data_IF_917909264023
#
_entry.id   IF_917909264023
#
_cell.length_a   1.000
_cell.length_b   1.000
_cell.length_c   1.000
_cell.angle_alpha   90.00
_cell.angle_beta   90.00
_cell.angle_gamma   90.00
#
_symmetry.space_group_name_H-M   'P 1'
#
loop_
_entity.id
_entity.type
_entity.pdbx_description
1 polymer ?
#
# COMPACT_ATOMS: atom_id res chain seq x y z
N UNK A 1 17.98 1.40 -5.27
CA UNK A 1 16.88 1.40 -4.19
C UNK A 1 15.96 2.26 -4.78
N UNK A 2 14.71 1.98 -4.79
CA UNK A 2 13.23 2.70 -5.55
C UNK A 2 12.68 2.95 -4.66
N UNK A 3 12.65 4.58 -3.85
CA UNK A 3 12.13 4.81 -2.49
C UNK A 3 10.60 5.23 -2.28
N UNK A 4 10.12 5.77 -3.92
CA UNK A 4 8.83 5.48 -3.79
C UNK A 4 7.93 4.60 -3.93
N UNK A 5 8.64 3.29 -3.72
CA UNK A 5 8.13 2.27 -3.56
C UNK A 5 8.42 1.32 -2.37
N UNK A 6 7.56 0.90 -1.12
CA UNK A 6 8.56 0.38 0.09
C UNK A 6 7.40 -0.91 -0.02
N UNK A 7 7.65 -1.93 0.65
CA UNK A 7 6.97 -3.11 0.64
C UNK A 7 6.51 -2.88 2.17
N UNK A 8 5.42 -2.70 2.54
CA UNK A 8 4.86 -2.85 3.85
C UNK A 8 4.70 -4.67 4.45
N UNK A 9 4.17 -5.20 3.36
CA UNK A 9 4.05 -6.70 3.67
C UNK A 9 3.80 -7.59 1.93
N UNK A 10 4.14 -8.92 2.03
CA UNK A 10 4.66 -9.31 0.72
C UNK A 10 2.75 -8.96 0.07
N UNK A 11 3.59 -8.89 -1.48
CA UNK A 11 2.15 -8.70 -1.67
C UNK A 11 1.54 -7.21 -1.69
N UNK A 12 1.74 -6.28 -0.87
CA UNK A 12 1.08 -4.99 -0.23
C UNK A 12 2.13 -3.68 -0.41
N UNK A 13 2.46 -3.14 -1.46
CA UNK A 13 3.40 -2.07 -1.66
C UNK A 13 3.09 -0.79 -1.30
N UNK A 14 3.39 0.45 -0.84
CA UNK A 14 2.77 1.82 -0.69
C UNK A 14 3.85 1.99 -1.95
N UNK A 15 3.02 2.95 -2.59
CA UNK A 15 3.83 3.74 -3.58
C UNK A 15 3.31 5.76 -3.18
N UNK A 16 4.62 6.33 -3.10
CA UNK A 16 4.63 7.62 -3.28
C UNK A 16 4.05 8.22 -4.55
N UNK A 17 3.30 9.56 -4.51
CA UNK A 17 2.69 10.04 -5.86
C UNK A 17 2.94 11.34 -5.93
N UNK A 18 3.05 12.09 -6.50
CA UNK A 18 2.77 13.52 -6.70
C UNK A 18 1.50 13.85 -7.69
N UNK A 19 0.07 13.77 -7.39
CA UNK A 19 -0.64 14.04 -8.60
C UNK A 19 -0.90 15.69 -8.89
N UNK A 20 -0.74 15.76 -10.28
CA UNK A 20 -0.87 16.78 -11.11
C UNK A 20 -2.25 16.62 -11.83
N UNK A 21 -3.36 17.44 -11.13
CA UNK A 21 -4.86 17.16 -11.92
C UNK A 21 -4.96 18.37 -12.75
N UNK A 22 -6.06 18.30 -13.38
CA UNK A 22 -6.30 19.14 -14.80
C UNK A 22 -5.33 18.86 -16.16
N UNK A 23 -4.63 18.32 -16.39
CA UNK A 23 -4.10 17.92 -17.20
C UNK A 23 -5.06 17.05 -18.63
N UNK A 24 -4.68 17.07 -19.79
CA UNK A 24 -5.38 16.69 -21.40
C UNK A 24 -5.24 15.01 -20.98
N UNK A 25 -4.24 14.31 -20.40
CA UNK A 25 -4.24 12.61 -20.45
C UNK A 25 -3.66 12.49 -19.30
N UNK A 26 -3.97 11.09 -18.45
CA UNK A 26 -3.60 10.54 -17.02
C UNK A 26 -2.64 10.38 -18.07
N UNK A 27 -1.11 10.06 -17.01
CA UNK A 27 0.16 9.36 -17.13
C UNK A 27 1.29 10.23 -16.43
N UNK A 28 2.27 9.29 -16.71
CA UNK A 28 3.78 9.99 -16.06
C UNK A 28 4.31 11.45 -16.08
N UNK A 29 4.58 11.76 -15.72
CA UNK A 29 5.03 13.48 -15.87
C UNK A 29 6.30 13.60 -16.17
N UNK A 30 7.27 12.22 -15.90
CA UNK A 30 8.90 12.04 -15.93
C UNK A 30 8.68 10.73 -15.98
N UNK A 31 9.88 10.01 -16.67
CA UNK A 31 10.35 8.82 -16.18
C UNK A 31 10.77 8.32 -15.16
N UNK A 32 10.27 7.20 -14.43
CA UNK A 32 10.25 7.37 -13.29
C UNK A 32 12.10 6.11 -13.16
N UNK A 33 12.78 7.05 -12.47
CA UNK A 33 14.04 6.67 -12.04
C UNK A 33 14.12 5.84 -10.79
N UNK A 34 15.11 5.08 -10.35
CA UNK A 34 14.73 4.45 -8.86
C UNK A 34 15.64 5.26 -8.34
N UNK A 35 15.93 6.54 -8.38
CA UNK A 35 16.32 7.61 -7.10
C UNK A 35 15.33 8.63 -6.78
N UNK A 36 14.13 8.70 -7.55
CA UNK A 36 12.91 9.15 -7.12
C UNK A 36 12.42 8.80 -5.72
N UNK A 37 11.63 9.60 -4.78
CA UNK A 37 11.12 9.70 -3.93
C UNK A 37 9.67 9.87 -4.07
N UNK A 38 9.08 9.75 -4.76
CA UNK A 38 7.77 10.27 -5.53
C UNK A 38 7.95 10.33 -7.03
N UNK A 39 6.50 9.12 -7.64
CA UNK A 39 6.24 9.40 -8.95
C UNK A 39 5.31 10.65 -9.18
N UNK A 40 5.88 11.43 -9.93
CA UNK A 40 5.08 12.53 -10.73
C UNK A 40 4.14 11.80 -11.85
N UNK A 41 2.81 12.42 -11.52
CA UNK A 41 1.61 12.18 -12.53
C UNK A 41 0.72 13.28 -12.96
N UNK A 42 0.49 13.31 -13.87
CA UNK A 42 -0.23 14.00 -14.76
C UNK A 42 -1.50 13.44 -14.87
N UNK A 43 -2.96 13.87 -14.28
CA UNK A 43 -3.76 13.31 -14.27
C UNK A 43 -5.12 14.29 -14.85
N UNK A 44 -6.06 13.32 -16.19
CA UNK A 44 -7.26 13.86 -16.83
C UNK A 44 -8.55 14.53 -16.04
N UNK A 45 -8.11 14.78 -14.93
CA UNK A 45 -9.78 14.77 -14.13
C UNK A 45 -9.20 16.50 -13.38
N UNK A 46 -10.61 16.70 -13.25
CA UNK A 46 -10.65 18.46 -12.73
C UNK A 46 -10.09 17.85 -11.34
N UNK A 47 -9.35 19.06 -10.39
CA UNK A 47 -9.37 18.76 -8.51
C UNK A 47 -10.41 19.09 -8.37
N UNK A 48 -11.65 18.57 -8.20
CA UNK A 48 -13.25 19.15 -7.65
C UNK A 48 -13.63 16.99 -7.35
N UNK A 49 -14.44 17.82 -6.06
CA UNK A 49 -15.16 16.00 -5.40
C UNK A 49 -14.40 14.86 -5.64
N UNK A 50 -13.43 14.49 -5.21
CA UNK A 50 -12.46 13.83 -5.54
C UNK A 50 -12.40 13.31 -6.84
N UNK A 51 -12.52 13.73 -7.89
CA UNK A 51 -12.56 13.20 -9.08
C UNK A 51 -11.55 13.03 -9.95
N UNK A 52 -9.89 13.89 -8.75
CA UNK A 52 -8.61 13.56 -9.31
C UNK A 52 -8.56 12.14 -9.00
N UNK A 53 -8.38 11.87 -7.66
CA UNK A 53 -8.32 10.57 -6.91
C UNK A 53 -8.99 9.79 -7.69
N UNK A 54 -10.18 9.60 -8.07
CA UNK A 54 -10.68 8.56 -8.89
C UNK A 54 -10.09 7.90 -10.21
N UNK A 55 -9.96 9.29 -10.85
CA UNK A 55 -8.78 9.24 -12.16
C UNK A 55 -7.49 8.15 -11.71
N UNK A 56 -6.79 9.27 -10.92
CA UNK A 56 -5.38 8.40 -10.15
C UNK A 56 -5.63 6.87 -10.49
N UNK A 57 -6.60 6.50 -9.15
CA UNK A 57 -6.64 4.88 -8.85
C UNK A 57 -7.26 4.49 -10.25
N UNK A 58 -8.02 4.53 -10.71
CA UNK A 58 -8.72 3.80 -12.43
C UNK A 58 -7.17 4.24 -13.11
N UNK A 59 -6.33 4.90 -13.13
CA UNK A 59 -5.21 4.70 -14.34
C UNK A 59 -4.30 4.25 -13.52
N UNK A 60 -3.78 4.13 -12.60
CA UNK A 60 -3.07 3.10 -11.91
C UNK A 60 -3.21 1.70 -11.69
N UNK A 61 -4.58 1.65 -11.61
CA UNK A 61 -5.02 -0.05 -11.28
C UNK A 61 -4.60 -0.89 -12.87
N UNK A 62 -5.59 0.05 -13.80
CA UNK A 62 -4.95 -0.27 -15.24
C UNK A 62 -3.86 -0.49 -16.21
N UNK A 63 -3.18 0.18 -15.26
CA UNK A 63 -1.61 0.46 -15.68
C UNK A 63 -0.69 -0.56 -15.08
N UNK A 64 -1.08 -0.87 -14.06
CA UNK A 64 -0.54 -2.22 -13.31
C UNK A 64 -0.91 -3.63 -14.19
N UNK A 65 -2.07 -3.64 -14.10
CA UNK A 65 -2.67 -5.01 -14.72
C UNK A 65 -2.59 -5.34 -16.16
N UNK A 66 -2.17 -4.37 -16.87
CA UNK A 66 -1.57 -3.82 -18.14
C UNK A 66 -0.39 -4.36 -18.68
N UNK A 67 0.86 -3.72 -17.73
CA UNK A 67 1.84 -4.01 -17.40
C UNK A 67 2.65 -5.34 -16.83
N UNK A 68 1.22 -5.97 -15.88
CA UNK A 68 1.96 -7.15 -15.24
C UNK A 68 1.44 -8.49 -16.40
N UNK A 69 0.21 -7.86 -16.73
CA UNK A 69 0.07 -8.85 -18.09
C UNK A 69 0.77 -9.08 -18.79
N UNK A 70 1.63 -8.31 -19.63
CA UNK A 70 2.92 -7.70 -20.58
C UNK A 70 4.37 -8.66 -20.03
N UNK A 71 4.33 -8.40 -19.17
CA UNK A 71 5.28 -8.83 -18.08
C UNK A 71 5.13 -10.70 -18.16
N UNK A 72 4.13 -11.00 -17.52
CA UNK A 72 3.74 -12.22 -17.65
C UNK A 72 3.99 -13.13 -18.67
N UNK A 73 3.77 -12.45 -20.03
CA UNK A 73 4.09 -12.99 -21.56
C UNK A 73 5.07 -13.24 -22.05
N UNK A 74 6.12 -12.31 -21.27
CA UNK A 74 7.57 -12.47 -21.77
C UNK A 74 8.39 -11.25 -20.69
N UNK A 75 8.28 -12.29 -19.34
CA UNK A 75 9.23 -11.81 -18.45
C UNK A 75 10.51 -11.46 -18.62
N UNK A 76 11.63 -12.31 -19.85
CA UNK A 76 13.23 -11.95 -19.49
C UNK A 76 13.18 -10.86 -20.19
N UNK A 77 12.32 -10.30 -21.65
CA UNK A 77 12.26 -9.40 -22.52
C UNK A 77 12.10 -8.18 -21.64
N UNK A 78 10.73 -8.25 -20.87
CA UNK A 78 10.52 -7.13 -20.26
C UNK A 78 10.95 -6.46 -18.69
N UNK A 79 11.78 -7.67 -18.51
CA UNK A 79 12.84 -6.76 -17.45
C UNK A 79 14.03 -6.22 -17.66
N UNK A 80 14.69 -6.54 -19.29
CA UNK A 80 16.18 -6.02 -19.55
C UNK A 80 16.66 -4.70 -19.11
N UNK A 81 15.68 -3.87 -19.61
CA UNK A 81 16.22 -2.47 -19.65
C UNK A 81 15.57 -1.93 -18.35
N UNK A 82 14.99 -2.40 -17.68
CA UNK A 82 14.40 -1.57 -16.13
C UNK A 82 15.35 -1.96 -14.89
N UNK A 83 15.32 -1.68 -13.65
CA UNK A 83 15.88 -1.59 -12.41
C UNK A 83 15.48 -2.93 -11.87
N UNK A 84 14.79 -4.13 -12.23
CA UNK A 84 14.55 -5.25 -11.45
C UNK A 84 15.76 -5.47 -11.28
N UNK A 85 16.60 -6.25 -11.88
CA UNK A 85 17.88 -6.67 -10.91
C UNK A 85 18.19 -5.81 -9.85
N UNK A 86 18.61 -4.67 -9.69
CA UNK A 86 18.91 -3.92 -8.57
C UNK A 86 17.80 -3.70 -7.61
N UNK A 87 16.91 -3.67 -7.76
CA UNK A 87 15.61 -3.64 -6.72
C UNK A 87 15.89 -5.52 -5.87
N UNK A 88 15.76 -6.21 -7.23
CA UNK A 88 15.95 -7.63 -6.16
C UNK A 88 17.72 -7.48 -5.23
N UNK A 89 18.53 -7.31 -5.55
CA UNK A 89 19.64 -7.11 -5.17
C UNK A 89 19.49 -6.42 -3.87
N UNK A 90 19.17 -5.09 -3.82
CA UNK A 90 18.57 -4.49 -2.75
C UNK A 90 17.88 -5.14 -1.41
N UNK A 91 16.84 -6.06 -1.97
CA UNK A 91 15.55 -6.71 -1.18
C UNK A 91 16.35 -7.39 -0.42
N UNK A 92 17.07 -8.48 -1.20
CA UNK A 92 18.08 -9.50 -0.90
C UNK A 92 18.95 -8.86 0.75
N UNK A 93 19.66 -7.84 0.70
CA UNK A 93 20.41 -7.18 1.45
C UNK A 93 19.50 -6.55 2.85
N UNK A 94 18.48 -6.05 2.30
CA UNK A 94 17.55 -5.72 3.50
C UNK A 94 17.62 -6.60 3.99
N UNK A 95 16.76 -8.08 3.81
CA UNK A 95 16.77 -9.07 4.66
C UNK A 95 17.93 -9.98 5.14
N UNK A 96 18.89 -10.22 5.05
CA UNK A 96 20.24 -10.35 5.17
C UNK A 96 20.64 -9.80 6.51
N UNK A 97 20.47 -8.45 6.24
CA UNK A 97 20.03 -7.29 7.27
C UNK A 97 19.63 -7.49 9.05
N UNK A 98 18.13 -7.96 8.65
CA UNK A 98 17.28 -7.78 9.81
C UNK A 98 17.65 -9.13 10.50
N UNK A 99 18.50 -10.35 9.83
CA UNK A 99 18.25 -11.66 10.47
C UNK A 99 19.46 -11.45 11.42
N UNK A 100 20.74 -10.79 11.08
CA UNK A 100 22.00 -10.54 12.21
C UNK A 100 21.54 -9.70 13.90
N UNK A 101 20.35 -9.03 13.59
CA UNK A 101 19.80 -8.20 14.67
C UNK A 101 18.70 -9.07 15.66
N UNK A 102 18.52 -10.44 15.70
CA UNK A 102 17.73 -11.27 16.48
C UNK A 102 18.72 -11.74 17.52
N UNK A 103 20.59 -11.61 17.95
CA UNK A 103 21.14 -12.29 19.03
C UNK A 103 21.15 -11.30 19.84
N UNK A 104 21.16 -11.22 20.86
CA UNK A 104 21.37 -10.99 22.64
C UNK A 104 20.94 -9.40 23.09
N UNK A 105 19.75 -9.71 23.69
CA UNK A 105 19.90 -8.90 25.01
C UNK A 105 18.81 -9.95 25.56
N UNK A 106 19.18 -10.92 26.71
CA UNK A 106 18.67 -11.21 27.87
C UNK A 106 18.71 -10.48 29.06
N UNK A 107 17.45 -10.19 30.08
CA UNK A 107 17.39 -9.67 31.00
C UNK A 107 17.53 -8.76 31.66
N UNK A 108 16.40 -8.17 32.44
CA UNK A 108 16.33 -7.78 33.32
C UNK A 108 15.49 -6.55 34.17
N UNK A 109 13.74 -7.73 34.87
CA UNK A 109 12.95 -7.65 35.56
C UNK A 109 13.40 -6.03 36.41
N UNK A 110 13.10 -5.01 36.39
CA UNK A 110 12.26 -4.34 37.98
C UNK A 110 11.31 -3.38 37.88
N UNK A 111 9.98 -4.20 38.39
CA UNK A 111 9.08 -3.59 38.84
C UNK A 111 9.69 -2.16 40.00
N UNK A 112 8.46 -1.27 39.79
CA UNK A 112 8.28 -0.27 40.96
C UNK A 112 6.92 0.69 40.35
N UNK A 113 6.04 0.31 41.45
CA UNK A 113 4.64 0.81 41.62
C UNK A 113 4.74 2.17 41.95
N UNK A 114 3.85 3.57 41.90
CA UNK A 114 3.44 4.54 42.14
C UNK A 114 2.48 4.92 42.03
N UNK A 115 1.35 4.26 43.09
CA UNK A 115 0.41 5.50 43.87
C UNK A 115 -0.25 6.89 43.11
N UNK A 116 -1.14 6.61 42.54
CA UNK A 116 -1.77 8.21 42.67
C UNK A 116 -3.44 8.17 42.33
N UNK A 117 -4.06 8.71 43.66
CA UNK A 117 -5.44 8.94 44.08
C UNK A 117 -6.21 9.92 44.00
N UNK A 118 -7.49 10.06 43.37
CA UNK A 118 -8.69 10.80 43.66
C UNK A 118 -9.46 11.17 42.36
N UNK A 119 -10.76 10.20 42.26
CA UNK A 119 -11.75 10.87 43.15
C UNK A 119 -12.51 11.77 42.01
N UNK A 120 -13.82 11.00 41.26
CA UNK A 120 -15.22 11.04 41.42
C UNK A 120 -15.67 12.33 41.08
N UNK A 121 -16.38 12.56 39.98
CA UNK A 121 -17.79 13.40 39.83
C UNK A 121 -18.76 12.48 39.30
N UNK A 122 -19.97 12.40 39.70
CA UNK A 122 -21.17 11.70 39.69
C UNK A 122 -21.92 12.88 38.64
N UNK A 123 -22.92 12.94 37.91
CA UNK A 123 -24.34 12.49 37.47
C UNK A 123 -24.55 12.84 35.94
N UNK A 124 -25.98 12.73 35.25
CA UNK A 124 -26.61 12.02 35.92
C UNK A 124 -27.89 11.56 34.09
N UNK A 125 -27.98 10.51 33.95
CA UNK A 125 -29.05 9.86 33.43
C UNK A 125 -30.15 11.28 32.94
N UNK A 126 -30.06 10.86 31.26
CA UNK A 126 -31.78 10.72 30.59
C UNK A 126 -31.74 9.88 29.73
N UNK A 127 -32.72 8.81 30.07
CA UNK A 127 -33.17 7.68 29.12
C UNK A 127 -33.91 8.19 28.21
N UNK A 128 -34.52 7.51 26.80
CA UNK A 128 -35.94 7.89 26.26
C UNK A 128 -36.08 6.58 25.13
N UNK A 129 -37.22 5.93 25.54
CA UNK A 129 -37.26 4.49 24.96
C UNK A 129 -37.35 4.31 23.15
N UNK A 130 -37.02 3.05 22.45
CA UNK A 130 -37.68 2.38 22.14
C UNK A 130 -39.14 2.24 21.30
N UNK A 131 -38.87 1.60 19.66
CA UNK A 131 -39.49 0.93 19.20
C UNK A 131 -39.04 -0.16 18.36
N UNK A 132 -38.37 -1.56 18.07
CA UNK A 132 -39.12 -2.10 17.22
C UNK A 132 -39.44 -1.95 15.98
N UNK A 133 -39.12 -3.11 14.83
CA UNK A 133 -38.95 -4.45 14.45
C UNK A 133 -38.35 -4.50 13.22
N UNK A 134 -37.97 -5.85 12.82
CA UNK A 134 -37.99 -6.58 11.17
C UNK A 134 -36.44 -6.92 11.26
N UNK A 135 -36.41 -8.72 11.81
CA UNK A 135 -36.63 -10.17 11.02
C UNK A 135 -35.71 -10.54 9.48
N UNK A 136 -35.28 -11.21 9.96
CA UNK A 136 -34.54 -11.42 8.75
C UNK A 136 -32.71 -11.20 8.73
N UNK A 137 -32.05 -12.35 8.80
CA UNK A 137 -32.14 -13.85 8.90
C UNK A 137 -30.71 -14.24 8.69
N UNK A 138 -30.35 -15.51 9.42
CA UNK A 138 -28.90 -15.55 9.96
C UNK A 138 -27.98 -16.50 8.84
N UNK A 139 -26.89 -16.03 8.94
CA UNK A 139 -25.95 -16.26 8.24
C UNK A 139 -24.03 -16.19 8.65
N UNK A 140 -23.89 -16.47 10.13
CA UNK A 140 -22.94 -16.35 10.48
C UNK A 140 -21.83 -17.70 9.49
N UNK A 141 -20.74 -17.93 9.10
CA UNK A 141 -20.02 -18.88 9.23
C UNK A 141 -19.16 -19.17 9.91
N UNK A 142 -18.46 -19.84 10.81
CA UNK A 142 -17.83 -19.83 11.82
C UNK A 142 -16.32 -20.77 11.16
N UNK A 143 -15.43 -19.51 11.48
CA UNK A 143 -14.44 -20.92 11.12
C UNK A 143 -13.37 -20.97 10.06
N UNK A 144 -12.19 -20.25 9.68
CA UNK A 144 -10.78 -20.70 9.75
C UNK A 144 -10.00 -20.29 10.09
N UNK A 145 -9.50 -21.02 11.61
CA UNK A 145 -7.84 -21.49 12.03
C UNK A 145 -7.07 -21.52 10.84
N UNK A 146 -6.47 -20.80 10.44
CA UNK A 146 -5.24 -20.68 9.35
C UNK A 146 -3.85 -20.12 9.72
N UNK A 147 -2.48 -21.46 9.69
CA UNK A 147 -1.87 -20.78 11.01
C UNK A 147 -0.91 -19.60 10.59
N UNK A 148 0.11 -19.29 11.09
CA UNK A 148 1.06 -18.22 11.06
C UNK A 148 1.76 -18.70 9.45
N UNK A 149 1.05 -17.07 8.55
CA UNK A 149 2.22 -16.51 7.53
C UNK A 149 3.20 -17.17 6.78
N UNK A 150 2.68 -18.28 5.62
CA UNK A 150 3.27 -18.26 4.72
C UNK A 150 2.99 -16.89 4.42
N UNK A 151 3.74 -16.06 2.97
CA UNK A 151 3.46 -15.23 2.93
C UNK A 151 2.55 -15.24 1.61
N UNK A 152 1.72 -15.27 1.74
CA UNK A 152 0.44 -15.12 0.44
C UNK A 152 0.04 -14.36 0.11
N UNK A 153 0.70 -14.09 -1.37
CA UNK A 153 0.63 -12.86 -2.27
C UNK A 153 -0.88 -12.99 -2.53
N UNK A 154 -1.57 -11.96 -3.10
CA UNK A 154 -2.83 -12.19 -2.78
C UNK A 154 -2.98 -12.34 -5.02
N UNK A 155 -4.00 -12.96 -4.86
CA UNK A 155 -4.49 -13.30 -6.46
C UNK A 155 -5.00 -12.46 -7.15
N UNK A 156 -4.86 -10.79 -7.02
CA UNK A 156 -5.69 -9.71 -7.91
C UNK A 156 -4.94 -8.33 -7.65
N UNK A 157 -4.90 -7.26 -8.48
CA UNK A 157 -4.51 -6.59 -8.26
C UNK A 157 -5.45 -5.07 -7.67
N UNK A 158 -4.91 -4.57 -6.76
CA UNK A 158 -5.82 -3.33 -6.19
C UNK A 158 -5.00 -2.46 -6.33
N UNK A 159 -5.62 -1.03 -6.28
CA UNK A 159 -4.95 -0.05 -6.00
C UNK A 159 -6.10 1.16 -5.29
N UNK A 160 -5.31 1.36 -4.19
CA UNK A 160 -6.50 2.28 -3.22
C UNK A 160 -5.68 3.45 -2.32
N UNK A 161 -6.33 4.31 -2.11
CA UNK A 161 -5.44 5.65 -0.83
C UNK A 161 -5.61 5.73 0.06
N UNK A 162 -4.53 5.92 0.60
CA UNK A 162 -4.11 5.56 2.02
C UNK A 162 -4.07 6.62 2.62
N UNK A 163 -3.48 8.34 2.07
CA UNK A 163 -3.30 9.46 2.37
C UNK A 163 -2.96 10.09 1.50
N UNK A 164 -3.86 11.49 1.61
CA UNK A 164 -3.47 12.72 0.73
C UNK A 164 -4.48 12.89 -0.23
N UNK A 165 -6.39 12.65 0.55
CA UNK A 165 -7.52 12.60 -0.33
C UNK A 165 -7.72 14.02 -0.92
N UNK A 166 -7.29 15.44 -0.26
CA UNK A 166 -6.89 16.68 -0.87
C UNK A 166 -5.96 17.27 -1.04
N UNK A 167 -4.75 16.11 -1.06
CA UNK A 167 -3.34 16.78 -1.41
C UNK A 167 -3.01 16.60 -2.50
N UNK A 168 -1.62 16.98 -3.13
CA UNK A 168 -0.91 16.29 -4.74
C UNK A 168 -0.23 15.36 -4.08
N UNK A 169 0.58 15.12 -2.74
CA UNK A 169 1.38 14.43 -2.29
C UNK A 169 0.35 13.53 -1.74
N UNK A 170 0.23 11.95 -1.97
CA UNK A 170 -0.13 11.05 -2.09
C UNK A 170 0.86 9.76 -1.85
N UNK A 171 0.14 8.88 -0.68
CA UNK A 171 0.34 7.63 -0.68
C UNK A 171 -0.70 6.63 -0.94
N UNK A 172 -0.25 5.54 -1.76
CA UNK A 172 -1.12 4.78 -2.10
C UNK A 172 -0.70 3.13 -1.77
N UNK A 173 -1.42 2.65 -1.78
CA UNK A 173 -1.78 0.66 -1.45
C UNK A 173 -1.71 0.35 -2.38
N UNK A 174 -0.89 -0.71 -2.83
CA UNK A 174 -0.86 -1.31 -4.13
C UNK A 174 -0.79 -2.78 -3.40
N UNK A 175 -1.62 -3.40 -4.41
CA UNK A 175 -2.38 -5.38 -3.55
C UNK A 175 -1.74 -5.37 -5.28
N UNK A 176 -0.82 -6.29 -4.67
CA UNK A 176 -0.15 -7.24 -6.34
C UNK A 176 0.67 -8.16 -6.46
N UNK A 177 0.22 -9.11 -7.29
CA UNK A 177 0.22 -10.87 -7.10
C UNK A 177 1.65 -11.07 -7.24
N UNK A 178 2.41 -10.11 -7.62
CA UNK A 178 4.31 -9.82 -7.79
C UNK A 178 4.90 -9.60 -6.69
N UNK A 179 6.31 -9.27 -7.01
CA UNK A 179 7.11 -9.02 -6.09
C UNK A 179 7.41 -7.45 -6.26
N UNK A 180 8.26 -6.88 -5.21
CA UNK A 180 8.67 -5.63 -5.13
C UNK A 180 9.15 -5.20 -6.48
N UNK A 181 10.22 -6.11 -7.29
CA UNK A 181 11.01 -5.65 -8.32
C UNK A 181 10.42 -5.93 -9.79
N UNK A 182 9.24 -6.66 -9.36
CA UNK A 182 8.49 -7.34 -10.89
C UNK A 182 7.86 -5.44 -10.65
N UNK A 183 6.38 -5.30 -9.53
CA UNK A 183 6.48 -4.02 -9.70
C UNK A 183 6.81 -2.26 -10.19
N UNK A 184 8.44 -2.48 -9.36
CA UNK A 184 9.25 -1.24 -9.76
C UNK A 184 9.62 -1.70 -11.53
N UNK A 185 9.59 -2.79 -12.29
CA UNK A 185 10.25 -2.61 -13.32
C UNK A 185 8.58 -2.35 -14.12
N UNK A 186 7.18 -3.15 -14.02
CA UNK A 186 5.86 -2.06 -14.16
C UNK A 186 6.15 -0.78 -14.09
N UNK A 187 6.29 -0.14 -13.47
CA UNK A 187 6.37 1.49 -13.36
C UNK A 187 7.38 1.85 -13.85
N UNK A 188 8.48 1.24 -13.80
CA UNK A 188 9.93 2.35 -14.64
C UNK A 188 9.49 1.72 -16.21
N UNK A 189 8.80 1.21 -16.71
CA UNK A 189 8.68 0.87 -18.31
C UNK A 189 7.87 1.54 -18.43
N UNK A 190 6.37 2.05 -17.67
CA UNK A 190 5.07 2.33 -18.72
C UNK A 190 5.64 4.06 -18.02
N UNK A 191 6.70 4.09 -17.48
CA UNK A 191 6.63 5.81 -17.31
C UNK A 191 7.42 6.32 -18.79
N UNK A 192 8.08 5.50 -19.09
CA UNK A 192 8.88 5.77 -20.47
C UNK A 192 8.07 5.90 -21.94
N UNK A 193 7.04 5.60 -21.73
CA UNK A 193 5.90 5.71 -22.53
C UNK A 193 4.96 6.76 -22.79
#
# INVERSE_FOLDING_TARGET
MFPCLVQAQPGRYLLRVYAKPGARASAFAAPLTPSLTEADLRIAAAPVEGQANAELLRYLDELVERGFRSMTEDHTEYVKDTCYAQVLAADATTTAASTQSAKSSSGGDRISTKKGRSKNAVATSCASLRLRSGAGDSQQPTGSTAPPSEAVFPDRIEVSLVRGGTSREKTLLVVFPGTRAQLAAILEKESQE
#
